data_IF_620073533159
#
_entry.id   IF_620073533159
#
_cell.length_a   1.000
_cell.length_b   1.000
_cell.length_c   1.000
_cell.angle_alpha   90.00
_cell.angle_beta   90.00
_cell.angle_gamma   90.00
#
_symmetry.space_group_name_H-M   'P 1'
#
loop_
_entity.id
_entity.type
_entity.pdbx_description
1 polymer ?
#
# COMPACT_ATOMS: atom_id res chain seq x y z
N UNK A 1 52.22 30.05 -3.67
CA UNK A 1 52.24 31.39 -4.94
C UNK A 1 52.82 32.40 -4.45
N UNK A 2 52.44 33.02 -3.19
CA UNK A 2 53.80 34.22 -2.36
C UNK A 2 54.81 34.00 -1.98
N UNK A 3 55.11 33.24 -1.88
CA UNK A 3 56.60 33.02 -1.10
C UNK A 3 57.72 32.99 -2.62
N UNK A 4 57.70 32.93 -3.66
CA UNK A 4 57.92 32.97 -4.76
C UNK A 4 58.55 34.41 -5.18
N UNK A 5 57.11 34.97 -5.20
CA UNK A 5 57.60 36.59 -5.10
C UNK A 5 58.29 37.50 -4.12
N UNK A 6 58.66 37.24 -2.44
CA UNK A 6 59.18 37.27 -2.04
C UNK A 6 60.76 37.13 -2.20
N UNK A 7 61.21 36.11 -2.39
CA UNK A 7 62.52 35.61 -2.67
C UNK A 7 63.17 36.41 -4.24
N UNK A 8 61.90 36.99 -5.55
CA UNK A 8 62.70 37.78 -6.66
C UNK A 8 62.97 39.06 -5.82
N UNK A 9 61.84 39.32 -5.05
CA UNK A 9 62.15 41.12 -4.35
C UNK A 9 63.63 41.13 -3.61
N UNK A 10 63.76 40.03 -2.89
CA UNK A 10 65.39 39.83 -1.91
C UNK A 10 66.28 40.28 -3.32
N UNK A 11 66.44 38.91 -4.28
CA UNK A 11 67.42 39.23 -5.13
C UNK A 11 67.93 40.06 -5.87
N UNK A 12 66.78 41.19 -6.40
CA UNK A 12 66.82 42.39 -7.11
C UNK A 12 67.12 43.42 -5.73
N UNK A 13 66.67 43.67 -4.59
CA UNK A 13 67.55 44.49 -3.68
C UNK A 13 68.85 44.13 -3.47
N UNK A 14 69.63 43.10 -3.07
CA UNK A 14 71.01 42.90 -3.01
C UNK A 14 71.95 42.62 -4.39
N UNK A 15 71.15 42.73 -6.03
CA UNK A 15 71.50 43.22 -7.17
C UNK A 15 71.85 44.90 -6.59
N UNK A 16 70.77 45.74 -6.77
CA UNK A 16 71.08 46.84 -6.46
C UNK A 16 71.98 47.59 -5.13
N UNK A 17 72.35 46.81 -4.57
CA UNK A 17 72.95 47.05 -2.85
C UNK A 17 74.68 47.03 -3.60
N UNK A 18 74.80 46.02 -4.84
CA UNK A 18 76.40 45.58 -5.39
C UNK A 18 76.43 46.63 -6.54
N UNK A 19 75.51 47.04 -6.73
CA UNK A 19 75.83 47.99 -7.91
C UNK A 19 76.11 49.65 -7.74
N UNK A 20 75.42 49.59 -6.56
CA UNK A 20 75.60 51.09 -5.39
C UNK A 20 76.73 50.88 -4.76
N UNK A 21 77.67 49.35 -4.73
CA UNK A 21 79.01 49.66 -4.32
C UNK A 21 80.36 49.76 -4.96
N UNK A 22 79.84 49.04 -6.35
CA UNK A 22 80.43 49.11 -7.14
C UNK A 22 80.60 50.74 -8.05
N UNK A 23 79.69 51.52 -8.18
CA UNK A 23 79.67 52.69 -9.05
C UNK A 23 80.48 53.78 -7.19
N UNK A 24 80.10 53.38 -6.20
CA UNK A 24 81.31 54.18 -5.25
C UNK A 24 82.52 53.69 -5.07
N UNK A 25 83.15 52.69 -5.40
CA UNK A 25 84.41 52.61 -5.32
C UNK A 25 84.98 52.89 -7.02
N UNK A 26 84.17 53.14 -7.83
CA UNK A 26 84.79 54.05 -8.92
C UNK A 26 84.91 55.28 -9.15
N UNK A 27 83.91 56.04 -8.20
CA UNK A 27 83.62 56.91 -7.61
C UNK A 27 85.20 57.94 -6.31
N UNK A 28 85.30 56.94 -5.81
CA UNK A 28 86.76 56.71 -4.94
C UNK A 28 87.95 56.78 -5.42
N UNK A 29 87.91 56.04 -6.89
CA UNK A 29 89.30 55.65 -7.21
C UNK A 29 89.50 57.33 -8.49
N UNK A 30 88.73 58.27 -7.97
CA UNK A 30 89.01 59.89 -9.05
C UNK A 30 90.49 59.61 -8.88
N UNK A 31 90.94 60.22 -10.27
CA UNK A 31 92.59 60.02 -9.69
C UNK A 31 92.87 61.54 -9.19
N UNK A 32 93.53 61.74 -8.55
CA UNK A 32 94.10 62.60 -7.91
C UNK A 32 94.75 63.74 -9.11
N UNK A 33 93.90 64.42 -9.53
CA UNK A 33 94.46 65.67 -10.28
C UNK A 33 95.36 65.75 -9.85
N UNK A 34 96.77 65.89 -10.02
CA UNK A 34 98.15 66.57 -9.08
C UNK A 34 97.88 68.09 -9.03
N UNK A 35 97.72 68.50 -7.93
CA UNK A 35 97.26 70.52 -7.67
C UNK A 35 98.73 70.93 -8.35
N UNK A 36 98.89 71.54 -9.11
CA UNK A 36 99.85 72.17 -10.17
C UNK A 36 100.11 73.38 -8.69
N UNK A 37 100.76 73.24 -7.90
CA UNK A 37 101.18 74.52 -7.36
C UNK A 37 102.51 75.45 -8.30
N UNK A 38 101.63 76.36 -8.25
CA UNK A 38 102.29 77.33 -9.47
C UNK A 38 104.02 77.99 -8.66
N UNK A 39 105.09 77.62 -9.08
CA UNK A 39 105.88 78.18 -9.06
C UNK A 39 106.77 78.63 -10.49
N UNK A 40 106.41 79.55 -10.69
CA UNK A 40 106.89 80.41 -11.82
C UNK A 40 108.58 80.05 -12.24
N UNK A 41 108.93 79.32 -13.05
CA UNK A 41 110.39 79.56 -13.29
C UNK A 41 110.47 79.91 -14.86
N UNK A 42 110.26 80.73 -15.36
CA UNK A 42 110.68 81.11 -16.85
C UNK A 42 112.09 80.97 -17.44
N UNK A 43 111.84 79.90 -18.32
CA UNK A 43 112.83 79.61 -18.89
C UNK A 43 112.33 79.43 -20.43
N UNK A 44 111.86 80.64 -21.14
CA UNK A 44 111.67 80.31 -22.54
C UNK A 44 112.50 79.61 -23.56
N UNK A 45 112.04 78.37 -23.96
CA UNK A 45 112.70 77.71 -24.61
C UNK A 45 111.68 77.64 -25.62
N UNK A 46 112.14 78.66 -27.07
CA UNK A 46 111.62 79.33 -28.10
C UNK A 46 111.02 77.73 -28.61
N UNK A 47 109.74 77.18 -28.67
CA UNK A 47 109.06 75.99 -29.08
C UNK A 47 109.11 76.68 -30.05
N UNK A 48 109.65 74.85 -31.32
CA UNK A 48 109.57 75.03 -32.86
C UNK A 48 108.48 75.06 -33.13
N UNK A 49 108.26 75.45 -33.96
CA UNK A 49 106.72 75.78 -34.85
C UNK A 49 106.73 74.09 -35.24
N UNK A 50 106.82 73.40 -35.13
CA UNK A 50 106.86 71.90 -35.46
C UNK A 50 105.98 71.49 -34.07
N UNK A 51 106.24 71.95 -32.87
CA UNK A 51 105.81 71.37 -31.63
C UNK A 51 104.17 71.96 -31.90
N UNK A 52 104.20 72.98 -31.96
CA UNK A 52 102.72 73.40 -31.92
C UNK A 52 102.02 73.05 -32.92
N UNK A 53 102.65 72.71 -34.26
CA UNK A 53 101.85 71.77 -35.05
C UNK A 53 101.18 70.89 -35.06
N UNK A 54 102.63 70.07 -34.23
CA UNK A 54 102.16 68.51 -34.15
C UNK A 54 100.95 68.63 -32.48
N UNK A 55 100.93 69.32 -31.56
CA UNK A 55 100.43 70.13 -30.47
C UNK A 55 98.51 70.30 -31.03
N UNK A 56 98.91 70.87 -32.09
CA UNK A 56 97.26 71.34 -33.05
C UNK A 56 96.92 70.25 -33.44
N UNK A 57 97.43 68.94 -33.75
CA UNK A 57 96.99 68.04 -34.72
C UNK A 57 96.73 67.17 -33.80
N UNK A 58 97.28 67.32 -32.50
CA UNK A 58 96.39 66.21 -31.12
C UNK A 58 95.58 66.75 -30.86
N UNK A 59 95.10 67.99 -30.95
CA UNK A 59 93.79 68.58 -30.15
C UNK A 59 92.51 68.41 -31.32
N UNK A 60 93.16 68.54 -32.75
CA UNK A 60 91.91 67.95 -33.40
C UNK A 60 91.66 66.79 -33.46
N UNK A 61 92.64 65.45 -33.44
CA UNK A 61 92.29 64.45 -33.29
C UNK A 61 91.68 64.17 -32.05
N UNK A 62 91.87 64.44 -30.82
CA UNK A 62 91.11 64.92 -29.56
C UNK A 62 89.53 64.93 -29.66
N UNK A 63 89.46 66.30 -30.18
CA UNK A 63 88.34 66.90 -30.43
C UNK A 63 87.30 66.12 -31.49
N UNK A 64 87.90 65.27 -32.24
CA UNK A 64 86.84 64.24 -32.97
C UNK A 64 86.62 63.13 -32.43
N UNK A 65 88.10 62.31 -31.97
CA UNK A 65 87.56 61.26 -30.91
C UNK A 65 86.27 61.54 -29.57
N UNK A 66 86.22 62.61 -29.33
CA UNK A 66 85.56 63.20 -28.48
C UNK A 66 84.09 63.47 -28.88
N UNK A 67 84.32 63.73 -30.39
CA UNK A 67 82.65 63.98 -30.84
C UNK A 67 82.22 62.42 -31.61
N UNK A 68 83.06 61.94 -31.56
CA UNK A 68 82.90 60.10 -32.60
C UNK A 68 82.12 59.70 -31.20
N UNK A 69 82.56 59.52 -29.79
CA UNK A 69 82.41 59.19 -28.71
C UNK A 69 81.22 59.25 -28.32
N UNK A 70 80.78 61.22 -28.26
CA UNK A 70 79.71 61.83 -28.40
C UNK A 70 78.28 61.42 -28.92
N UNK A 71 78.47 61.35 -30.39
CA UNK A 71 77.87 60.65 -31.11
C UNK A 71 77.18 59.19 -30.96
N UNK A 72 78.82 58.58 -30.68
CA UNK A 72 78.01 56.95 -30.05
C UNK A 72 77.34 56.97 -28.81
N UNK A 73 77.47 58.01 -27.95
CA UNK A 73 76.57 57.94 -27.15
C UNK A 73 75.26 58.38 -26.77
N UNK A 74 75.06 59.77 -27.94
CA UNK A 74 74.11 59.87 -28.74
C UNK A 74 72.83 58.92 -28.93
N UNK A 75 73.17 57.76 -29.27
CA UNK A 75 72.80 57.03 -30.46
C UNK A 75 71.98 55.83 -29.44
N UNK A 76 73.50 55.56 -28.56
CA UNK A 76 72.95 54.50 -27.25
C UNK A 76 72.03 55.17 -26.54
N UNK A 77 72.13 56.14 -26.04
CA UNK A 77 70.91 56.58 -25.84
C UNK A 77 69.68 57.24 -25.72
N UNK A 78 69.29 57.39 -27.31
CA UNK A 78 68.22 57.57 -28.19
C UNK A 78 67.96 56.00 -28.10
N UNK A 79 68.83 55.45 -28.19
CA UNK A 79 68.10 53.33 -28.52
C UNK A 79 67.60 53.22 -26.94
N UNK A 80 68.36 53.82 -25.87
CA UNK A 80 67.95 53.19 -24.58
C UNK A 80 66.64 53.99 -24.30
N UNK A 81 66.76 55.32 -24.84
CA UNK A 81 65.03 55.62 -24.64
C UNK A 81 63.84 55.56 -25.41
N UNK A 82 64.03 54.60 -26.43
CA UNK A 82 63.16 54.09 -27.42
C UNK A 82 62.82 52.58 -26.65
N UNK A 83 63.55 51.58 -25.67
CA UNK A 83 63.58 50.46 -25.43
C UNK A 83 63.03 51.22 -24.29
N UNK A 84 63.06 51.80 -23.05
CA UNK A 84 62.44 52.28 -22.28
C UNK A 84 60.84 52.64 -22.46
N UNK A 85 60.55 53.45 -23.65
CA UNK A 85 59.15 53.31 -23.73
C UNK A 85 58.46 52.46 -24.58
N UNK A 86 59.01 51.65 -24.86
CA UNK A 86 58.16 49.70 -25.35
C UNK A 86 57.73 49.63 -24.24
N UNK A 87 59.23 49.70 -22.95
CA UNK A 87 58.77 48.70 -21.36
C UNK A 87 57.52 49.26 -20.88
N UNK A 88 57.81 50.78 -21.22
CA UNK A 88 56.56 51.03 -20.02
C UNK A 88 54.94 50.90 -21.03
N UNK A 89 55.07 50.88 -22.44
CA UNK A 89 54.09 50.35 -23.00
C UNK A 89 53.53 48.94 -22.90
N UNK A 90 54.57 47.95 -23.21
CA UNK A 90 54.28 47.04 -22.38
C UNK A 90 53.25 46.86 -20.88
N UNK A 91 54.28 47.52 -20.23
CA UNK A 91 53.85 47.61 -18.75
C UNK A 91 52.52 48.22 -18.37
N UNK A 92 52.12 48.88 -19.13
CA UNK A 92 50.49 49.51 -19.46
C UNK A 92 49.98 48.62 -19.87
N UNK A 93 50.44 47.97 -20.63
CA UNK A 93 49.35 46.87 -21.52
C UNK A 93 48.85 45.82 -20.64
N UNK A 94 50.23 45.37 -19.88
CA UNK A 94 49.55 44.56 -18.76
C UNK A 94 48.90 44.89 -17.67
N UNK A 95 48.91 45.98 -17.38
CA UNK A 95 48.33 46.80 -16.05
C UNK A 95 46.57 46.21 -16.80
N UNK A 96 46.35 46.84 -17.69
CA UNK A 96 44.98 46.41 -18.94
C UNK A 96 44.85 45.29 -19.03
N UNK A 97 45.18 44.33 -19.10
CA UNK A 97 45.16 42.93 -18.94
C UNK A 97 44.98 42.52 -17.52
N UNK A 98 45.40 42.47 -16.70
CA UNK A 98 45.47 42.61 -14.98
C UNK A 98 44.16 42.66 -14.84
N UNK A 99 43.87 44.17 -15.03
CA UNK A 99 42.28 44.97 -15.02
C UNK A 99 41.52 44.17 -15.53
N UNK A 100 41.49 43.73 -16.75
CA UNK A 100 40.60 43.18 -17.32
C UNK A 100 40.19 41.44 -16.55
N UNK A 101 41.45 40.91 -16.80
CA UNK A 101 41.31 39.71 -16.14
C UNK A 101 40.72 39.36 -14.64
N UNK A 102 41.06 40.48 -13.94
CA UNK A 102 40.17 41.06 -12.31
C UNK A 102 38.51 40.77 -12.61
N UNK A 103 38.33 42.09 -13.74
CA UNK A 103 36.62 42.26 -13.63
C UNK A 103 36.17 41.03 -14.16
N UNK A 104 36.82 39.93 -15.21
CA UNK A 104 36.34 38.47 -15.91
C UNK A 104 36.38 37.78 -14.45
N UNK A 105 36.93 37.76 -13.43
CA UNK A 105 37.04 36.72 -12.60
C UNK A 105 35.84 37.07 -11.64
N UNK A 106 34.99 38.30 -11.41
CA UNK A 106 34.92 38.41 -10.45
C UNK A 106 33.13 38.73 -11.29
N UNK A 107 33.08 38.81 -12.44
CA UNK A 107 31.66 38.30 -13.40
C UNK A 107 31.71 36.90 -13.52
N UNK A 108 32.69 36.17 -13.69
CA UNK A 108 32.43 34.39 -13.44
C UNK A 108 32.29 34.28 -12.10
N UNK A 109 33.07 34.88 -10.98
CA UNK A 109 32.50 34.31 -9.49
C UNK A 109 31.16 34.80 -9.21
N UNK A 110 30.60 35.79 -9.66
CA UNK A 110 28.86 35.81 -9.51
C UNK A 110 27.80 35.17 -10.30
N UNK A 111 28.29 34.83 -11.60
CA UNK A 111 27.56 33.31 -12.18
C UNK A 111 27.46 32.18 -11.83
N UNK A 112 28.74 32.25 -10.86
CA UNK A 112 28.90 30.44 -10.28
C UNK A 112 28.05 30.55 -9.35
N UNK A 113 28.29 31.55 -8.48
CA UNK A 113 27.14 31.95 -7.39
C UNK A 113 25.98 31.73 -7.29
N UNK A 114 25.49 32.06 -8.51
CA UNK A 114 23.69 32.53 -8.65
C UNK A 114 23.91 30.71 -9.35
N UNK A 115 24.66 30.25 -10.34
CA UNK A 115 24.67 28.58 -11.07
C UNK A 115 24.27 27.58 -9.47
N UNK A 116 25.29 28.35 -8.14
CA UNK A 116 24.78 27.65 -7.20
C UNK A 116 23.32 27.06 -6.75
N UNK A 117 22.92 28.76 -6.62
CA UNK A 117 21.97 29.04 -5.80
C UNK A 117 20.40 28.68 -6.73
N UNK A 118 20.60 28.64 -7.57
CA UNK A 118 19.65 28.19 -8.57
C UNK A 118 19.47 26.47 -8.58
N UNK A 119 20.82 25.95 -8.44
CA UNK A 119 20.82 24.36 -8.15
C UNK A 119 20.00 24.03 -6.93
N UNK A 120 20.48 24.34 -5.39
CA UNK A 120 19.96 24.57 -4.47
C UNK A 120 18.37 24.59 -4.40
N UNK A 121 17.93 25.63 -5.05
CA UNK A 121 16.38 25.76 -5.15
C UNK A 121 15.90 24.31 -5.94
N UNK A 122 16.74 24.39 -7.30
CA UNK A 122 16.05 23.44 -7.89
C UNK A 122 16.26 21.82 -7.12
N UNK A 123 16.92 21.67 -6.69
CA UNK A 123 17.12 20.54 -5.43
C UNK A 123 16.27 20.59 -4.24
N UNK A 124 15.55 21.74 -4.11
CA UNK A 124 14.64 21.68 -3.17
C UNK A 124 13.09 21.69 -3.57
N UNK A 125 12.91 22.10 -5.17
CA UNK A 125 11.84 22.15 -5.53
C UNK A 125 11.66 20.33 -6.19
N UNK A 126 12.46 19.90 -6.78
CA UNK A 126 12.56 18.13 -6.87
C UNK A 126 12.41 16.99 -5.75
N UNK A 127 13.16 17.81 -4.42
CA UNK A 127 12.53 16.92 -2.96
C UNK A 127 11.25 17.63 -2.79
N UNK A 128 10.35 18.07 -2.64
CA UNK A 128 8.88 18.86 -2.65
C UNK A 128 8.29 18.25 -3.30
N UNK A 129 8.75 18.14 -4.48
CA UNK A 129 7.73 16.81 -5.70
C UNK A 129 7.76 15.51 -5.43
N UNK A 130 9.00 15.18 -5.69
CA UNK A 130 9.27 13.61 -4.58
C UNK A 130 8.40 12.95 -3.69
N UNK A 131 8.61 14.31 -2.23
CA UNK A 131 7.68 14.07 -0.91
C UNK A 131 6.22 14.33 -1.51
N UNK A 132 5.57 14.35 -2.22
CA UNK A 132 4.50 15.13 -2.64
C UNK A 132 3.92 13.64 -3.93
N UNK A 133 5.08 13.02 -4.21
CA UNK A 133 4.98 11.35 -5.22
C UNK A 133 4.45 11.05 -3.91
N UNK A 134 5.47 10.49 -3.30
CA UNK A 134 5.48 9.44 -2.50
C UNK A 134 4.04 9.44 -1.40
N UNK A 135 3.36 10.73 -1.00
CA UNK A 135 2.56 11.02 -0.02
C UNK A 135 1.13 10.02 -0.87
N UNK A 136 1.12 10.61 -2.33
CA UNK A 136 -0.05 10.28 -3.32
C UNK A 136 -0.23 8.74 -3.43
N UNK A 137 1.13 8.68 -3.43
CA UNK A 137 1.40 7.06 -4.03
C UNK A 137 0.75 6.12 -2.73
N UNK A 138 1.28 6.78 -1.19
CA UNK A 138 0.99 6.19 -0.25
C UNK A 138 -0.91 6.15 0.07
N UNK A 139 -1.49 7.32 -0.65
CA UNK A 139 -2.85 7.07 -0.72
C UNK A 139 -3.83 6.60 -1.28
N UNK A 140 -3.00 5.71 -2.93
CA UNK A 140 -3.57 5.49 -3.56
C UNK A 140 -3.58 4.46 -3.19
N UNK A 141 -2.37 3.32 -2.45
CA UNK A 141 -1.92 2.16 -1.78
C UNK A 141 -3.25 2.07 -0.61
N UNK A 142 -3.20 2.80 0.22
CA UNK A 142 -4.31 2.88 0.63
C UNK A 142 -6.19 2.71 0.54
N UNK A 143 -5.79 3.34 -0.53
CA UNK A 143 -7.15 3.50 -1.16
C UNK A 143 -7.55 1.80 -2.11
N UNK A 144 -6.73 1.16 -2.66
CA UNK A 144 -6.33 0.23 -3.54
C UNK A 144 -6.65 -0.95 -1.91
N UNK A 145 -5.95 -1.49 -0.91
CA UNK A 145 -6.23 -2.28 0.17
C UNK A 145 -7.63 -1.68 0.88
N UNK A 146 -8.06 -0.48 0.96
CA UNK A 146 -10.02 -0.40 1.33
C UNK A 146 -10.61 -0.93 0.06
N UNK A 147 -10.23 -0.78 -0.92
CA UNK A 147 -11.45 -1.24 -2.24
C UNK A 147 -10.90 -2.77 -2.44
N UNK A 148 -10.08 -3.29 -2.39
CA UNK A 148 -9.98 -4.90 -1.93
C UNK A 148 -10.38 -5.43 -0.96
N UNK A 149 -10.30 -4.60 0.35
CA UNK A 149 -11.27 -5.30 1.47
C UNK A 149 -12.60 -4.59 1.63
N UNK A 150 -12.82 -3.51 0.69
CA UNK A 150 -14.75 -4.03 0.47
C UNK A 150 -15.24 -5.04 -0.80
N UNK A 151 -14.48 -5.43 -1.86
CA UNK A 151 -14.38 -6.41 -2.14
C UNK A 151 -14.94 -7.40 -1.70
N UNK A 152 -14.08 -8.00 -1.09
CA UNK A 152 -13.53 -9.11 -0.18
C UNK A 152 -15.32 -9.41 1.03
N UNK A 153 -15.51 -8.26 1.43
CA UNK A 153 -16.67 -8.16 2.44
C UNK A 153 -18.45 -8.51 1.40
N UNK A 154 -18.16 -7.82 0.25
CA UNK A 154 -19.29 -7.88 -0.69
C UNK A 154 -19.40 -9.72 -1.30
N UNK A 155 -17.91 -9.83 -1.54
CA UNK A 155 -18.26 -11.31 -2.11
C UNK A 155 -18.48 -12.29 -0.73
N UNK A 156 -17.88 -12.15 0.76
CA UNK A 156 -18.63 -13.18 1.59
C UNK A 156 -20.37 -12.56 1.93
N UNK A 157 -20.49 -11.19 1.77
CA UNK A 157 -22.07 -11.01 1.84
C UNK A 157 -22.89 -11.90 0.82
N UNK A 158 -22.14 -12.04 -0.73
CA UNK A 158 -22.58 -12.66 -2.07
C UNK A 158 -23.08 -14.19 -1.11
N UNK A 159 -22.02 -14.69 -0.91
CA UNK A 159 -22.21 -16.39 -0.61
C UNK A 159 -23.24 -16.95 0.54
N UNK A 160 -23.23 -15.52 1.44
CA UNK A 160 -24.63 -15.52 2.71
C UNK A 160 -25.66 -15.66 1.87
N UNK A 161 -26.19 -14.45 0.98
CA UNK A 161 -27.36 -14.31 0.30
C UNK A 161 -27.98 -15.36 -0.56
N UNK A 162 -26.73 -15.78 -1.36
CA UNK A 162 -26.83 -17.39 -1.76
C UNK A 162 -27.71 -18.36 -0.98
N UNK A 163 -26.77 -18.41 0.10
CA UNK A 163 -26.97 -19.89 0.94
C UNK A 163 -28.55 -19.40 1.34
N UNK A 164 -28.52 -18.55 1.89
CA UNK A 164 -29.83 -18.09 2.11
C UNK A 164 -31.23 -18.12 1.12
N UNK A 165 -31.13 -17.86 0.10
CA UNK A 165 -31.85 -18.09 -1.16
C UNK A 165 -32.02 -19.71 -1.43
N UNK A 166 -30.80 -20.41 -1.10
CA UNK A 166 -31.17 -21.90 -1.10
C UNK A 166 -32.22 -22.62 -0.46
N UNK A 167 -31.95 -22.11 1.32
CA UNK A 167 -32.33 -21.89 2.11
C UNK A 167 -34.38 -21.63 2.22
N UNK A 168 -34.33 -20.86 1.83
CA UNK A 168 -35.97 -20.40 0.85
C UNK A 168 -36.22 -21.12 0.11
N UNK A 169 -35.61 -21.83 -1.13
CA UNK A 169 -36.18 -22.75 -1.99
C UNK A 169 -36.57 -23.78 -1.50
N UNK A 170 -35.41 -24.54 -0.46
CA UNK A 170 -35.09 -25.77 0.28
C UNK A 170 -37.26 -25.87 0.72
N UNK A 171 -37.00 -24.60 2.10
CA UNK A 171 -38.14 -24.26 2.61
C UNK A 171 -39.41 -24.54 2.09
N UNK A 172 -39.54 -23.70 0.82
CA UNK A 172 -40.67 -23.39 -0.41
C UNK A 172 -41.09 -25.02 -0.46
N UNK A 173 -40.03 -25.64 -1.01
CA UNK A 173 -40.83 -26.83 -1.40
C UNK A 173 -41.06 -28.38 -0.31
N UNK A 174 -40.30 -28.27 0.87
CA UNK A 174 -40.78 -28.35 1.96
C UNK A 174 -42.40 -27.82 2.51
N UNK A 175 -42.71 -26.96 2.19
CA UNK A 175 -44.22 -26.41 2.49
C UNK A 175 -45.02 -26.93 1.45
N UNK A 176 -44.51 -27.07 0.20
CA UNK A 176 -45.81 -27.61 -0.93
C UNK A 176 -45.53 -29.09 -0.50
N UNK A 177 -44.76 -29.79 0.04
CA UNK A 177 -45.00 -31.48 0.35
C UNK A 177 -45.66 -31.18 1.21
N UNK A 178 -45.43 -30.72 2.53
CA UNK A 178 -46.63 -30.71 3.75
C UNK A 178 -47.99 -30.63 3.28
N UNK A 179 -48.23 -29.17 2.17
CA UNK A 179 -49.58 -29.17 1.91
C UNK A 179 -50.15 -30.16 1.40
N UNK A 180 -49.16 -30.87 0.59
CA UNK A 180 -49.91 -31.82 -0.13
C UNK A 180 -50.34 -33.13 1.22
N UNK A 181 -49.56 -33.41 1.62
CA UNK A 181 -49.81 -34.22 2.69
C UNK A 181 -50.76 -34.13 3.65
N UNK A 182 -51.19 -32.93 3.85
CA UNK A 182 -52.48 -32.31 4.91
C UNK A 182 -53.52 -32.70 4.01
N UNK A 183 -53.73 -32.45 2.73
CA UNK A 183 -54.59 -32.48 1.91
C UNK A 183 -55.42 -33.80 2.00
N UNK A 184 -53.95 -34.81 1.62
CA UNK A 184 -54.31 -36.33 1.83
C UNK A 184 -55.02 -36.61 3.17
N UNK A 185 -54.39 -36.25 4.39
CA UNK A 185 -54.74 -36.43 5.83
C UNK A 185 -56.33 -36.00 5.70
N UNK A 186 -56.45 -34.80 5.52
CA UNK A 186 -58.14 -34.57 5.37
C UNK A 186 -59.07 -35.17 4.45
N UNK A 187 -58.55 -35.73 3.08
CA UNK A 187 -59.33 -36.63 2.38
C UNK A 187 -59.50 -37.82 3.11
N UNK A 188 -57.86 -38.65 3.85
CA UNK A 188 -58.43 -39.85 4.51
C UNK A 188 -59.32 -39.99 5.72
N UNK A 189 -59.41 -38.41 6.34
CA UNK A 189 -60.18 -38.17 7.74
C UNK A 189 -61.34 -38.38 6.86
N UNK A 190 -61.97 -37.63 5.58
CA UNK A 190 -63.44 -37.71 5.09
C UNK A 190 -64.10 -39.32 4.87
N UNK A 191 -63.13 -39.80 4.07
CA UNK A 191 -63.00 -41.50 3.59
C UNK A 191 -63.31 -42.48 5.41
N UNK A 192 -62.67 -41.74 6.08
CA UNK A 192 -62.97 -42.57 7.52
C UNK A 192 -64.46 -42.17 8.59
N UNK A 193 -64.63 -41.31 7.70
CA UNK A 193 -65.66 -40.41 8.34
C UNK A 193 -67.30 -40.83 7.69
N UNK A 194 -67.32 -41.02 6.61
CA UNK A 194 -68.23 -41.83 5.33
C UNK A 194 -68.39 -43.29 5.58
N UNK A 195 -66.74 -44.23 5.94
CA UNK A 195 -66.88 -45.28 6.14
C UNK A 195 -67.81 -45.51 7.55
N UNK A 196 -67.74 -44.82 8.80
CA UNK A 196 -68.04 -44.90 9.77
C UNK A 196 -69.50 -44.81 9.78
N UNK A 197 -69.98 -43.66 9.34
CA UNK A 197 -71.74 -43.33 8.96
C UNK A 197 -72.16 -44.32 8.31
N UNK A 198 -71.57 -44.78 7.14
CA UNK A 198 -71.75 -46.55 6.50
C UNK A 198 -71.92 -47.04 7.28
N UNK A 199 -71.26 -47.77 8.30
CA UNK A 199 -71.20 -48.39 9.06
C UNK A 199 -72.44 -48.23 10.06
N UNK A 200 -72.25 -47.26 10.47
CA UNK A 200 -73.14 -47.12 11.62
C UNK A 200 -74.99 -46.92 10.51
N UNK A 201 -75.38 -46.26 9.94
CA UNK A 201 -76.24 -46.93 8.65
C UNK A 201 -76.70 -48.14 8.72
N UNK A 202 -75.25 -49.09 8.47
CA UNK A 202 -75.59 -50.64 8.34
C UNK A 202 -76.32 -51.54 9.50
N UNK A 203 -75.93 -51.38 10.41
CA UNK A 203 -75.52 -51.45 11.88
C UNK A 203 -76.96 -50.91 12.43
N UNK A 204 -77.79 -49.90 11.97
CA UNK A 204 -79.27 -50.10 12.28
C UNK A 204 -79.93 -50.36 11.25
N UNK A 205 -79.55 -50.56 9.79
CA UNK A 205 -80.49 -51.52 9.49
C UNK A 205 -80.60 -53.00 10.02
N UNK A 206 -79.40 -53.74 10.10
CA UNK A 206 -79.48 -54.86 10.49
C UNK A 206 -80.36 -54.75 12.16
N UNK A 207 -80.55 -53.50 13.14
CA UNK A 207 -80.98 -53.77 14.05
C UNK A 207 -82.42 -53.77 13.96
N UNK A 208 -82.99 -53.13 12.90
CA UNK A 208 -84.07 -52.71 12.25
C UNK A 208 -84.88 -54.18 11.73
N UNK A 209 -83.93 -54.91 10.93
CA UNK A 209 -84.54 -56.25 10.17
C UNK A 209 -84.30 -57.62 11.45
N UNK A 210 -83.43 -57.37 12.14
CA UNK A 210 -83.54 -58.04 13.75
C UNK A 210 -84.83 -57.78 14.22
N UNK A 211 -84.90 -56.38 14.74
CA UNK A 211 -86.51 -56.27 15.51
C UNK A 211 -87.53 -56.30 14.77
N UNK A 212 -87.24 -56.40 13.26
CA UNK A 212 -88.47 -56.74 12.67
C UNK A 212 -88.85 -58.63 11.95
N UNK A 213 -87.97 -58.91 12.17
CA UNK A 213 -87.69 -60.42 12.43
C UNK A 213 -88.42 -61.16 13.63
N UNK A 214 -87.80 -60.36 14.97
CA UNK A 214 -88.39 -61.40 16.22
C UNK A 214 -89.84 -60.52 16.66
N UNK A 215 -90.21 -58.99 16.45
CA UNK A 215 -91.13 -58.22 16.52
C UNK A 215 -92.73 -59.36 15.69
N UNK A 216 -91.96 -59.80 14.43
CA UNK A 216 -93.07 -60.18 13.91
C UNK A 216 -93.81 -61.83 13.94
N UNK A 217 -92.71 -62.59 14.98
CA UNK A 217 -92.96 -64.00 15.40
C UNK A 217 -93.12 -63.92 16.91
N UNK A 218 -93.59 -62.95 17.45
CA UNK A 218 -94.11 -63.27 18.86
C UNK A 218 -95.62 -63.43 18.91
N UNK A 219 -96.37 -64.63 18.53
CA UNK A 219 -97.32 -65.57 19.00
C UNK A 219 -96.67 -66.60 18.90
N UNK A 220 -95.42 -66.40 20.41
CA UNK A 220 -95.53 -67.84 20.85
C UNK A 220 -94.05 -67.79 21.30
N UNK A 221 -94.37 -67.44 22.74
CA UNK A 221 -93.39 -68.12 24.24
C UNK A 221 -91.91 -68.13 24.20
N UNK A 222 -90.93 -67.39 23.12
CA UNK A 222 -89.58 -67.89 23.18
C UNK A 222 -89.45 -65.91 23.67
N UNK A 223 -88.58 -66.02 24.91
CA UNK A 223 -87.50 -64.33 24.74
C UNK A 223 -86.78 -64.39 24.07
N UNK A 224 -87.46 -63.35 22.84
CA UNK A 224 -86.58 -62.92 21.71
C UNK A 224 -85.06 -62.46 22.07
N UNK A 225 -85.30 -61.73 22.86
CA UNK A 225 -83.95 -61.20 23.60
C UNK A 225 -83.02 -62.48 23.76
N UNK A 226 -83.28 -63.57 24.43
CA UNK A 226 -82.40 -64.58 24.83
C UNK A 226 -82.09 -65.35 23.45
N UNK A 227 -82.42 -64.98 22.60
CA UNK A 227 -82.11 -65.64 21.37
C UNK A 227 -81.23 -64.41 20.73
N UNK A 228 -81.47 -63.53 20.61
CA UNK A 228 -80.49 -62.32 20.00
C UNK A 228 -79.28 -62.37 20.64
N UNK A 229 -79.40 -62.39 21.91
CA UNK A 229 -78.15 -62.56 23.09
C UNK A 229 -77.33 -63.82 22.58
N UNK A 230 -77.85 -64.66 22.09
CA UNK A 230 -77.11 -66.41 21.81
C UNK A 230 -76.37 -66.11 20.65
N UNK A 231 -77.06 -65.69 19.55
CA UNK A 231 -76.88 -64.98 18.23
C UNK A 231 -75.84 -63.96 18.14
N UNK A 232 -75.52 -63.17 19.04
CA UNK A 232 -74.30 -62.20 19.51
C UNK A 232 -73.57 -62.53 20.03
N UNK A 233 -73.70 -63.51 20.87
CA UNK A 233 -72.23 -64.17 21.41
C UNK A 233 -71.90 -65.16 20.65
N UNK A 234 -72.50 -65.86 19.76
CA UNK A 234 -72.22 -66.84 18.79
C UNK A 234 -71.16 -66.31 17.70
N UNK A 235 -71.73 -64.67 17.06
CA UNK A 235 -70.67 -64.09 16.39
C UNK A 235 -69.97 -63.58 16.79
N UNK A 236 -70.17 -62.87 17.79
CA UNK A 236 -68.72 -62.39 18.38
C UNK A 236 -67.36 -63.79 18.73
N UNK A 237 -67.79 -64.55 19.21
CA UNK A 237 -66.81 -65.68 19.43
C UNK A 237 -66.33 -66.08 18.03
N UNK A 238 -67.41 -66.28 16.57
CA UNK A 238 -67.21 -66.47 15.37
C UNK A 238 -66.21 -65.23 14.85
N UNK A 239 -66.26 -64.46 15.17
CA UNK A 239 -65.40 -63.31 14.52
C UNK A 239 -63.84 -63.51 15.45
N UNK A 240 -64.22 -63.32 16.60
CA UNK A 240 -62.85 -63.37 17.73
C UNK A 240 -62.12 -64.64 17.19
N UNK A 241 -62.35 -66.03 16.59
CA UNK A 241 -61.94 -66.87 16.19
C UNK A 241 -61.19 -66.80 14.90
N UNK A 242 -62.18 -65.70 14.16
CA UNK A 242 -61.63 -65.73 12.44
C UNK A 242 -60.23 -64.71 13.08
N UNK A 243 -60.26 -64.03 13.33
CA UNK A 243 -59.52 -62.53 13.82
C UNK A 243 -58.05 -63.36 14.41
N UNK A 244 -58.08 -64.34 15.17
CA UNK A 244 -57.33 -65.10 15.98
C UNK A 244 -56.67 -65.99 15.04
N UNK A 245 -57.24 -66.23 13.75
CA UNK A 245 -56.72 -67.11 12.84
C UNK A 245 -55.97 -66.21 11.79
N UNK A 246 -56.57 -65.06 11.70
CA UNK A 246 -55.88 -64.58 10.44
C UNK A 246 -54.93 -63.44 10.86
N UNK A 247 -54.51 -63.22 12.46
CA UNK A 247 -53.45 -62.50 13.06
C UNK A 247 -52.81 -63.63 14.06
N UNK A 248 -52.21 -64.39 13.55
CA UNK A 248 -51.30 -65.35 14.57
C UNK A 248 -50.48 -64.72 15.69
N UNK A 249 -50.17 -63.43 15.31
CA UNK A 249 -49.48 -62.90 16.63
C UNK A 249 -50.03 -62.04 17.53
N UNK A 250 -51.16 -62.05 17.38
CA UNK A 250 -52.27 -61.70 18.37
C UNK A 250 -52.20 -62.70 19.75
N UNK A 251 -52.52 -64.13 18.95
CA UNK A 251 -52.70 -65.21 19.46
C UNK A 251 -51.75 -65.75 20.71
N UNK A 252 -50.43 -65.95 20.20
CA UNK A 252 -49.33 -66.16 20.65
C UNK A 252 -48.61 -65.18 21.99
N UNK A 253 -48.58 -63.61 22.09
CA UNK A 253 -47.95 -62.62 22.54
C UNK A 253 -49.14 -62.16 23.50
N UNK A 254 -50.37 -62.31 23.54
CA UNK A 254 -51.56 -61.56 24.72
C UNK A 254 -51.39 -62.51 25.43
N UNK A 255 -50.97 -61.95 26.66
CA UNK A 255 -51.57 -63.28 27.60
C UNK A 255 -52.92 -62.83 28.31
N UNK A 256 -53.80 -63.94 29.61
CA UNK A 256 -54.73 -63.77 29.48
C UNK A 256 -55.61 -62.63 29.59
N UNK A 257 -54.95 -61.53 29.75
CA UNK A 257 -55.68 -60.15 30.12
C UNK A 257 -56.29 -59.72 29.20
N UNK A 258 -55.08 -59.64 27.99
CA UNK A 258 -55.33 -58.95 26.66
C UNK A 258 -55.64 -59.63 25.96
N UNK A 259 -56.26 -60.96 25.91
CA UNK A 259 -57.41 -61.78 25.10
C UNK A 259 -59.00 -61.33 25.97
N UNK A 260 -58.87 -61.06 27.77
CA UNK A 260 -60.08 -60.23 27.43
C UNK A 260 -60.39 -59.49 27.31
N UNK A 261 -59.80 -58.11 27.08
CA UNK A 261 -59.47 -56.80 26.44
C UNK A 261 -60.29 -56.88 24.59
N UNK A 262 -59.27 -57.96 24.22
CA UNK A 262 -59.83 -58.45 23.00
C UNK A 262 -61.22 -58.66 22.51
N UNK A 263 -62.07 -59.65 23.61
CA UNK A 263 -63.14 -60.41 23.77
C UNK A 263 -64.17 -59.48 24.08
N UNK A 264 -63.76 -58.57 24.89
CA UNK A 264 -64.48 -57.25 25.50
C UNK A 264 -64.97 -56.17 24.26
N UNK A 265 -63.67 -55.86 23.74
CA UNK A 265 -63.76 -55.20 22.56
C UNK A 265 -64.04 -55.54 21.40
N UNK A 266 -64.44 -57.40 21.31
CA UNK A 266 -65.37 -57.90 19.99
C UNK A 266 -66.84 -57.91 20.57
N UNK A 267 -67.21 -58.19 21.74
CA UNK A 267 -68.47 -58.20 22.03
C UNK A 267 -69.11 -56.60 22.36
N UNK A 268 -68.55 -56.03 22.75
CA UNK A 268 -68.63 -54.58 22.45
C UNK A 268 -69.23 -53.82 20.98
N UNK A 269 -68.26 -54.23 20.10
CA UNK A 269 -68.44 -53.94 18.56
C UNK A 269 -69.71 -54.54 18.32
N UNK A 270 -70.36 -55.82 18.68
CA UNK A 270 -71.00 -56.47 17.93
C UNK A 270 -72.23 -56.58 18.64
N UNK A 271 -72.14 -55.75 19.65
CA UNK A 271 -73.59 -55.05 20.56
C UNK A 271 -72.88 -54.05 21.65
N UNK A 272 -73.79 -52.66 20.97
CA UNK A 272 -73.34 -51.57 21.39
C UNK A 272 -73.62 -51.89 23.22
N UNK A 273 -73.50 -50.46 24.14
CA UNK A 273 -72.10 -50.49 25.13
C UNK A 273 -72.87 -51.32 26.59
N UNK A 274 -74.43 -52.07 26.61
CA UNK A 274 -74.90 -52.35 27.63
C UNK A 274 -74.50 -53.88 28.09
N UNK A 275 -73.26 -54.39 27.26
CA UNK A 275 -72.76 -55.77 27.79
C UNK A 275 -71.33 -55.41 28.06
N UNK A 276 -70.80 -54.77 27.85
CA UNK A 276 -69.44 -54.49 28.34
C UNK A 276 -69.83 -53.51 29.95
N UNK A 277 -70.39 -52.68 30.11
CA UNK A 277 -70.82 -52.63 31.36
C UNK A 277 -71.49 -53.66 32.35
N UNK A 278 -72.09 -55.01 31.82
CA UNK A 278 -72.49 -55.86 32.89
C UNK A 278 -70.98 -56.93 33.20
N UNK A 279 -70.38 -56.57 32.98
CA UNK A 279 -68.66 -57.57 32.96
C UNK A 279 -67.54 -56.32 33.71
N UNK A 280 -67.98 -55.22 33.53
CA UNK A 280 -66.58 -54.50 34.27
C UNK A 280 -67.11 -53.97 35.27
N UNK A 281 -68.44 -54.82 35.76
CA UNK A 281 -69.02 -54.39 36.93
C UNK A 281 -68.60 -55.61 38.24
N UNK A 282 -66.89 -55.14 38.54
CA UNK A 282 -66.42 -55.65 39.49
C UNK A 282 -65.13 -54.96 39.70
N UNK A 283 -65.17 -53.84 40.57
CA UNK A 283 -63.61 -53.50 41.29
C UNK A 283 -63.65 -51.95 40.74
N UNK A 284 -64.29 -51.12 40.49
CA UNK A 284 -64.30 -49.40 40.18
C UNK A 284 -64.60 -49.36 41.77
N UNK A 285 -63.37 -48.86 42.93
CA UNK A 285 -63.47 -47.82 43.71
C UNK A 285 -61.84 -47.92 43.91
N UNK A 286 -61.71 -46.62 43.18
CA UNK A 286 -60.61 -45.51 44.26
C UNK A 286 -61.02 -44.48 43.01
N UNK A 287 -61.58 -43.23 42.90
CA UNK A 287 -61.51 -42.05 43.32
C UNK A 287 -60.46 -41.18 43.10
N UNK A 288 -60.08 -40.16 41.97
CA UNK A 288 -59.52 -38.88 43.16
C UNK A 288 -57.98 -38.45 42.45
N UNK A 289 -58.21 -37.40 41.27
CA UNK A 289 -57.51 -36.21 40.90
C UNK A 289 -56.22 -36.33 40.42
N UNK A 290 -55.51 -35.80 39.95
CA UNK A 290 -54.81 -34.59 39.40
C UNK A 290 -54.33 -34.57 37.78
#
# INVERSE_FOLDING_TARGET
MEDVASEEALGLAKKEESWLTDAKDLLRSRPVMPESSGEDDLRTEVESGDDLRRRSQSIRFLAWQKAQLQEGLRKKNLEAAAAIGDLRAVQESLRGMSTSLGEEDQVLSQAEEELRVARERCAHELRELWEGLDQREADIERQACAATAAVAACDADGEILLHAGRSVASASRQAAVLNRETQLLVDLQQELEARDAALQCSEAAFACLVGRSFSSRSHGNIDAEVVADSIREGVAQQVLESLLRDQPRLGHNLGARARAVLEAAVLSAVGGPTLAAAQAGGDSSTCIHR
#
